data_IF_233206045574
#
_entry.id   IF_233206045574
#
_cell.length_a   1.000
_cell.length_b   1.000
_cell.length_c   1.000
_cell.angle_alpha   90.00
_cell.angle_beta   90.00
_cell.angle_gamma   90.00
#
_symmetry.space_group_name_H-M   'P 1'
#
loop_
_entity.id
_entity.type
_entity.pdbx_description
1 polymer ?
#
# COMPACT_ATOMS: atom_id res chain seq x y z
N UNK A 1 -54.03 -47.54 11.52
CA UNK A 1 -55.07 -47.19 11.83
C UNK A 1 -55.59 -46.43 10.85
N UNK A 2 -56.69 -46.76 10.18
CA UNK A 2 -57.57 -46.27 9.14
C UNK A 2 -58.40 -45.06 9.65
N UNK A 3 -58.13 -44.03 8.38
CA UNK A 3 -59.18 -43.70 7.42
C UNK A 3 -59.40 -42.44 6.59
N UNK A 4 -59.49 -42.97 5.75
CA UNK A 4 -59.50 -41.98 4.12
C UNK A 4 -61.07 -41.56 4.60
N UNK A 5 -61.36 -40.50 3.81
CA UNK A 5 -62.46 -39.87 3.42
C UNK A 5 -62.31 -37.97 2.60
N UNK A 6 -62.12 -38.06 1.17
CA UNK A 6 -63.22 -37.89 0.67
C UNK A 6 -64.63 -37.11 0.41
N UNK A 7 -64.10 -36.54 -1.20
CA UNK A 7 -65.47 -35.70 -2.05
C UNK A 7 -66.10 -34.33 -1.35
N UNK A 8 -66.73 -33.29 -1.95
CA UNK A 8 -66.62 -33.18 -3.55
C UNK A 8 -67.23 -31.70 -3.73
N UNK A 9 -66.93 -31.05 -4.88
CA UNK A 9 -67.40 -30.54 -5.77
C UNK A 9 -69.30 -29.40 -5.86
N UNK A 10 -68.86 -28.23 -6.01
CA UNK A 10 -70.04 -27.93 -6.77
C UNK A 10 -69.62 -26.31 -7.45
N UNK A 11 -69.50 -26.73 -9.10
CA UNK A 11 -70.66 -25.84 -10.19
C UNK A 11 -70.53 -24.22 -9.64
N UNK A 12 -70.48 -23.02 -10.80
CA UNK A 12 -70.14 -21.97 -11.10
C UNK A 12 -71.84 -21.18 -10.99
N UNK A 13 -71.80 -19.81 -12.13
CA UNK A 13 -71.45 -19.84 -13.40
C UNK A 13 -71.06 -18.39 -13.74
N UNK A 14 -70.68 -18.04 -15.00
CA UNK A 14 -70.85 -16.91 -15.60
C UNK A 14 -71.13 -15.63 -15.02
N UNK A 15 -70.30 -14.39 -15.54
CA UNK A 15 -70.31 -13.60 -16.44
C UNK A 15 -69.35 -12.68 -17.30
N UNK A 16 -69.84 -13.00 -18.86
CA UNK A 16 -69.41 -12.22 -19.81
C UNK A 16 -69.54 -11.12 -19.78
N UNK A 17 -68.70 -9.90 -20.39
CA UNK A 17 -69.09 -8.92 -21.46
C UNK A 17 -67.62 -7.84 -21.63
N UNK A 18 -67.12 -8.26 -22.67
CA UNK A 18 -66.97 -7.29 -23.59
C UNK A 18 -66.02 -6.31 -23.72
N UNK A 19 -65.39 -5.90 -24.26
CA UNK A 19 -64.63 -6.23 -26.16
C UNK A 19 -63.92 -5.27 -26.61
N UNK A 20 -62.97 -5.96 -27.31
CA UNK A 20 -62.26 -4.68 -28.78
C UNK A 20 -61.70 -3.96 -28.58
N UNK A 21 -60.13 -3.70 -29.26
CA UNK A 21 -59.59 -3.54 -30.60
C UNK A 21 -58.48 -3.68 -30.52
N UNK A 22 -57.80 -4.54 -31.64
CA UNK A 22 -57.45 -4.86 -33.02
C UNK A 22 -57.02 -4.12 -34.04
N UNK A 23 -55.70 -4.27 -33.71
CA UNK A 23 -54.34 -3.92 -35.13
C UNK A 23 -53.38 -4.75 -34.80
N UNK A 24 -53.33 -5.36 -36.15
CA UNK A 24 -52.26 -6.06 -36.95
C UNK A 24 -51.42 -5.33 -37.66
N UNK A 25 -50.22 -5.30 -38.19
CA UNK A 25 -49.52 -5.06 -39.19
C UNK A 25 -48.18 -6.36 -39.41
N UNK A 26 -47.57 -7.24 -40.29
CA UNK A 26 -46.73 -8.04 -40.26
C UNK A 26 -45.86 -7.06 -41.15
N UNK A 27 -44.26 -7.67 -41.04
CA UNK A 27 -43.66 -7.57 -41.64
C UNK A 27 -42.42 -8.71 -41.14
N UNK A 28 -42.16 -9.61 -41.71
CA UNK A 28 -41.50 -10.72 -42.02
C UNK A 28 -40.38 -10.06 -42.99
N UNK A 29 -39.14 -10.25 -42.42
CA UNK A 29 -37.42 -10.45 -43.35
C UNK A 29 -36.40 -10.65 -42.57
N UNK A 30 -35.99 -12.16 -41.90
CA UNK A 30 -34.57 -12.46 -41.88
C UNK A 30 -33.32 -12.00 -41.04
N UNK A 31 -33.28 -12.71 -40.05
CA UNK A 31 -32.38 -13.51 -40.02
C UNK A 31 -30.80 -12.63 -39.48
N UNK A 32 -30.29 -13.02 -38.68
CA UNK A 32 -29.53 -13.72 -37.46
C UNK A 32 -29.03 -13.18 -36.17
N UNK A 33 -29.69 -14.10 -35.39
CA UNK A 33 -29.25 -14.18 -33.98
C UNK A 33 -28.52 -15.29 -33.67
N UNK A 34 -27.51 -14.78 -33.19
CA UNK A 34 -26.60 -15.36 -32.79
C UNK A 34 -26.35 -16.19 -31.39
N UNK A 35 -27.35 -17.16 -31.10
CA UNK A 35 -27.52 -18.08 -29.62
C UNK A 35 -25.96 -18.73 -29.61
N UNK A 36 -25.86 -18.37 -27.93
CA UNK A 36 -24.89 -18.74 -27.43
C UNK A 36 -25.50 -19.78 -26.90
N UNK A 37 -25.14 -21.33 -26.29
CA UNK A 37 -25.74 -22.35 -26.22
C UNK A 37 -26.43 -22.66 -24.72
N UNK A 38 -26.87 -21.73 -24.03
CA UNK A 38 -27.67 -21.97 -22.65
C UNK A 38 -29.24 -21.09 -22.80
N UNK A 39 -29.36 -20.04 -23.96
CA UNK A 39 -30.60 -19.62 -23.81
C UNK A 39 -31.10 -18.60 -23.16
N UNK A 40 -30.19 -17.78 -22.46
CA UNK A 40 -30.53 -16.70 -21.91
C UNK A 40 -30.47 -15.04 -22.48
N UNK A 41 -31.71 -15.04 -23.14
CA UNK A 41 -31.39 -13.46 -24.27
C UNK A 41 -30.96 -12.27 -23.27
N UNK A 42 -29.94 -11.76 -23.51
CA UNK A 42 -29.09 -10.21 -22.66
C UNK A 42 -29.37 -9.40 -23.61
N UNK A 43 -30.43 -8.66 -22.74
CA UNK A 43 -30.98 -7.02 -22.85
C UNK A 43 -29.90 -6.51 -23.29
N UNK A 44 -29.74 -5.65 -24.51
CA UNK A 44 -29.34 -4.99 -25.75
C UNK A 44 -28.31 -3.82 -24.82
N UNK A 45 -28.90 -3.47 -23.53
CA UNK A 45 -28.69 -2.62 -22.64
C UNK A 45 -28.07 -2.61 -21.48
N UNK A 46 -27.95 -4.06 -21.14
CA UNK A 46 -27.33 -4.79 -20.24
C UNK A 46 -25.25 -4.77 -20.58
N UNK A 47 -24.73 -3.42 -20.50
CA UNK A 47 -23.27 -3.83 -20.97
C UNK A 47 -23.00 -4.08 -19.53
N UNK A 48 -22.68 -5.57 -19.91
CA UNK A 48 -20.97 -5.82 -19.11
C UNK A 48 -20.12 -4.63 -18.20
N UNK A 49 -19.86 -5.00 -17.44
CA UNK A 49 -18.76 -3.46 -17.29
C UNK A 49 -17.18 -4.08 -18.30
N UNK A 50 -17.30 -3.29 -18.84
CA UNK A 50 -15.82 -3.08 -19.64
C UNK A 50 -14.94 -4.05 -19.01
N UNK A 51 -14.46 -5.45 -18.75
CA UNK A 51 -13.63 -6.00 -18.25
C UNK A 51 -12.93 -7.13 -18.59
N UNK A 52 -11.81 -6.55 -19.52
CA UNK A 52 -11.19 -8.03 -20.47
C UNK A 52 -10.73 -8.70 -19.77
N UNK A 53 -11.02 -10.44 -19.46
CA UNK A 53 -10.19 -11.06 -18.81
C UNK A 53 -9.53 -12.27 -19.47
N UNK A 54 -8.29 -13.09 -19.43
CA UNK A 54 -7.66 -14.12 -20.18
C UNK A 54 -7.49 -13.20 -21.86
N UNK A 55 -6.94 -11.74 -21.40
CA UNK A 55 -6.18 -11.87 -22.86
C UNK A 55 -4.89 -12.46 -22.55
N UNK A 56 -4.44 -12.36 -24.14
CA UNK A 56 -3.22 -12.67 -24.27
C UNK A 56 -2.18 -11.42 -24.18
N UNK A 57 -1.05 -11.47 -24.36
CA UNK A 57 0.19 -10.03 -24.14
C UNK A 57 0.16 -9.13 -25.16
N UNK A 58 0.22 -9.99 -26.27
CA UNK A 58 -0.04 -9.23 -27.24
C UNK A 58 -1.33 -8.59 -28.01
N UNK A 59 -2.37 -9.16 -27.15
CA UNK A 59 -3.73 -8.30 -27.24
C UNK A 59 -4.02 -7.14 -26.48
N UNK A 60 -3.37 -7.54 -25.11
CA UNK A 60 -3.28 -6.33 -24.26
C UNK A 60 -2.39 -5.31 -24.85
N UNK A 61 -1.20 -5.79 -25.15
CA UNK A 61 -0.08 -4.57 -26.18
C UNK A 61 -0.62 -3.51 -27.24
N UNK A 62 -1.76 -5.09 -28.12
CA UNK A 62 -2.80 -4.06 -29.01
C UNK A 62 -3.17 -3.01 -28.33
N UNK A 63 -4.27 -2.92 -27.74
CA UNK A 63 -5.26 -2.33 -27.47
C UNK A 63 -4.41 -1.53 -26.40
N UNK A 64 -3.48 -1.59 -25.51
CA UNK A 64 -2.81 -0.16 -24.92
C UNK A 64 -2.28 0.78 -26.15
N UNK A 65 -2.08 0.08 -27.28
CA UNK A 65 -1.93 1.59 -28.41
C UNK A 65 -2.70 2.53 -28.20
N UNK A 66 -3.99 2.62 -28.33
CA UNK A 66 -4.87 3.40 -28.42
C UNK A 66 -4.85 4.37 -27.42
N UNK A 67 -4.14 4.06 -25.51
CA UNK A 67 -4.22 4.95 -25.18
C UNK A 67 -2.63 6.14 -25.15
N UNK A 68 -2.73 7.46 -24.09
CA UNK A 68 -1.66 7.56 -23.88
C UNK A 68 -1.38 7.54 -22.40
N UNK A 69 0.20 7.08 -22.33
CA UNK A 69 0.25 6.60 -21.09
C UNK A 69 0.10 6.86 -19.90
N UNK A 70 -0.33 8.22 -19.71
CA UNK A 70 -0.86 8.65 -18.66
C UNK A 70 -2.03 8.31 -18.41
N UNK A 71 -3.14 7.63 -19.46
CA UNK A 71 -4.49 7.07 -19.18
C UNK A 71 -4.52 5.37 -19.21
N UNK A 72 -3.23 5.02 -18.80
CA UNK A 72 -2.75 3.69 -18.47
C UNK A 72 -2.09 3.35 -16.97
N UNK A 73 -3.68 2.88 -16.40
CA UNK A 73 -3.05 2.96 -14.86
C UNK A 73 -2.71 1.12 -14.53
N UNK A 74 -1.82 0.63 -13.49
CA UNK A 74 -2.13 -0.29 -12.97
C UNK A 74 -1.97 -0.41 -11.34
N UNK A 75 -2.80 -0.72 -10.92
CA UNK A 75 -2.85 -1.26 -9.34
C UNK A 75 -2.54 -2.84 -8.86
N UNK A 76 -2.31 -2.60 -7.62
CA UNK A 76 -1.81 -4.18 -6.73
C UNK A 76 -2.28 -3.53 -5.31
N UNK A 77 -2.28 -4.49 -4.77
CA UNK A 77 -2.29 -4.46 -2.87
C UNK A 77 -1.13 -5.16 -2.28
N UNK A 78 -0.86 -4.84 -1.42
CA UNK A 78 0.43 -5.38 -0.75
C UNK A 78 0.19 -5.31 0.85
N UNK A 79 0.73 -6.37 1.89
CA UNK A 79 0.83 -6.16 3.17
C UNK A 79 1.73 -5.43 3.79
N UNK A 80 1.34 -5.16 5.23
CA UNK A 80 2.65 -4.69 5.79
C UNK A 80 2.94 -5.02 7.31
N UNK A 81 3.59 -5.79 7.80
CA UNK A 81 3.38 -5.95 9.23
C UNK A 81 4.64 -5.46 9.54
N UNK A 82 4.20 -4.66 10.11
CA UNK A 82 4.65 -2.86 10.77
C UNK A 82 5.26 -3.28 12.13
N UNK A 83 5.15 -4.43 12.90
CA UNK A 83 5.56 -4.49 13.93
C UNK A 83 6.55 -6.24 14.04
N UNK A 84 6.49 -6.83 12.64
CA UNK A 84 7.44 -7.98 13.06
C UNK A 84 8.71 -7.74 12.26
N UNK A 85 9.40 -8.37 13.42
CA UNK A 85 10.76 -8.52 12.94
C UNK A 85 11.27 -8.78 11.83
N UNK A 86 12.61 -8.20 11.31
CA UNK A 86 12.85 -8.67 10.00
C UNK A 86 12.89 -10.21 9.99
N UNK A 87 13.70 -11.06 10.69
CA UNK A 87 13.69 -12.54 10.72
C UNK A 87 12.21 -13.37 10.66
N UNK A 88 11.28 -13.02 11.63
CA UNK A 88 9.67 -13.41 11.07
C UNK A 88 9.48 -13.52 10.13
N UNK A 89 9.86 -12.55 9.16
CA UNK A 89 9.05 -11.68 8.05
C UNK A 89 9.88 -12.76 7.13
N UNK A 90 11.36 -13.86 7.18
CA UNK A 90 11.78 -14.30 6.26
C UNK A 90 11.78 -15.61 6.34
N UNK A 91 11.49 -16.11 7.64
CA UNK A 91 11.12 -17.42 7.95
C UNK A 91 10.44 -18.51 6.81
N UNK A 92 10.61 -19.81 6.55
CA UNK A 92 9.19 -20.48 6.11
C UNK A 92 8.30 -20.72 7.20
N UNK A 93 7.70 -21.59 6.12
CA UNK A 93 6.03 -21.95 6.75
C UNK A 93 6.13 -21.92 8.44
N UNK A 94 6.74 -22.46 9.50
CA UNK A 94 6.66 -21.83 10.54
C UNK A 94 6.33 -20.35 10.92
N UNK A 95 6.59 -19.71 10.10
CA UNK A 95 6.40 -18.37 10.04
C UNK A 95 4.71 -17.96 10.44
N UNK A 96 4.04 -18.79 10.06
CA UNK A 96 2.75 -18.53 9.55
C UNK A 96 1.77 -18.39 11.33
N UNK A 97 2.17 -19.04 11.88
CA UNK A 97 1.56 -19.09 13.18
C UNK A 97 2.01 -17.69 13.84
N UNK A 98 3.19 -17.36 13.53
CA UNK A 98 4.01 -16.44 14.08
C UNK A 98 3.00 -15.28 13.77
N UNK A 99 3.02 -14.89 12.36
CA UNK A 99 2.32 -13.89 12.04
C UNK A 99 1.01 -13.45 12.29
N UNK A 100 0.42 -14.74 12.90
CA UNK A 100 -1.61 -14.75 12.28
C UNK A 100 -2.10 -13.47 13.28
N UNK A 101 -1.16 -12.89 14.41
CA UNK A 101 -1.94 -12.01 15.59
C UNK A 101 -0.85 -10.76 15.30
N UNK A 102 0.15 -10.78 14.07
CA UNK A 102 0.89 -9.83 14.02
C UNK A 102 0.19 -8.26 13.66
N UNK A 103 0.53 -7.33 13.84
CA UNK A 103 0.14 -6.15 13.92
C UNK A 103 0.50 -5.71 12.11
N UNK A 104 -0.70 -5.68 11.04
CA UNK A 104 -0.59 -5.56 9.78
C UNK A 104 -1.82 -4.77 8.87
N UNK A 105 -1.02 -3.64 8.07
CA UNK A 105 -1.70 -3.21 7.47
C UNK A 105 -1.67 -3.83 6.14
N UNK A 106 -3.10 -3.49 5.44
CA UNK A 106 -2.72 -3.77 3.46
C UNK A 106 -3.38 -2.74 3.37
N UNK A 107 -1.97 -2.40 1.96
CA UNK A 107 -1.74 -1.12 1.31
C UNK A 107 -2.35 -1.20 -0.07
N UNK A 108 -3.60 -0.82 -0.62
CA UNK A 108 -4.08 -1.03 -2.44
C UNK A 108 -2.99 0.83 -2.86
N UNK A 109 -2.23 0.24 -3.85
CA UNK A 109 -1.52 1.15 -4.83
C UNK A 109 -2.00 1.72 -5.84
N UNK A 110 -2.03 2.21 -6.81
CA UNK A 110 -2.23 2.58 -8.22
C UNK A 110 -1.21 3.96 -8.61
N UNK A 111 -1.00 3.59 -9.58
CA UNK A 111 -0.11 4.50 -10.93
C UNK A 111 0.02 4.21 -11.99
N UNK A 112 -0.20 5.21 -12.52
CA UNK A 112 -0.49 5.34 -14.40
C UNK A 112 1.45 5.28 -14.82
N UNK A 113 1.12 5.00 -16.17
CA UNK A 113 2.41 4.73 -16.94
C UNK A 113 3.65 5.35 -17.54
N UNK A 114 3.43 6.78 -16.92
CA UNK A 114 4.22 7.61 -17.14
C UNK A 114 4.45 8.57 -15.98
N UNK A 115 4.10 7.94 -14.73
CA UNK A 115 4.29 8.55 -13.65
C UNK A 115 4.26 9.86 -13.21
N UNK A 116 3.18 10.21 -13.81
CA UNK A 116 2.70 11.61 -13.84
C UNK A 116 1.63 11.58 -12.61
N UNK A 117 0.85 10.61 -12.53
CA UNK A 117 -0.51 9.92 -11.17
C UNK A 117 -0.26 9.17 -10.63
N UNK A 118 0.53 9.45 -9.46
CA UNK A 118 0.71 8.76 -8.39
C UNK A 118 -0.48 9.09 -7.40
N UNK A 119 -1.45 8.13 -7.12
CA UNK A 119 -2.45 8.09 -6.17
C UNK A 119 -2.30 7.90 -4.87
N UNK A 120 -2.83 8.23 -4.20
CA UNK A 120 -2.84 8.12 -2.67
C UNK A 120 -3.29 6.95 -2.57
N UNK A 121 -2.59 6.45 -1.13
CA UNK A 121 -2.02 5.05 -0.90
C UNK A 121 -3.80 5.21 -0.19
N UNK A 122 -4.27 3.74 -0.14
CA UNK A 122 -5.45 2.86 0.34
C UNK A 122 -5.50 1.97 1.34
N UNK A 123 -5.15 2.57 2.55
CA UNK A 123 -4.60 1.85 3.72
C UNK A 123 -5.99 0.93 4.24
N UNK A 124 -5.81 -0.17 4.44
CA UNK A 124 -6.50 -0.77 5.62
C UNK A 124 -6.17 -1.53 6.76
N UNK A 125 -6.34 -0.99 7.66
CA UNK A 125 -6.36 -1.88 8.98
C UNK A 125 -7.46 -2.12 9.61
N UNK A 126 -7.33 -2.73 10.92
CA UNK A 126 -8.48 -2.99 11.69
C UNK A 126 -8.80 -2.35 12.78
N UNK A 127 -8.18 -1.34 13.07
CA UNK A 127 -8.52 -0.19 14.64
C UNK A 127 -9.03 0.67 13.93
N UNK A 128 -10.23 1.19 14.50
CA UNK A 128 -11.15 2.21 13.47
C UNK A 128 -10.51 3.18 14.15
N UNK A 129 -10.22 4.45 13.35
CA UNK A 129 -9.87 5.68 13.48
C UNK A 129 -10.46 6.71 14.92
N UNK A 130 -10.09 7.59 15.09
CA UNK A 130 -10.17 8.46 15.95
C UNK A 130 -10.94 9.62 15.19
N UNK A 131 -11.94 10.32 15.79
CA UNK A 131 -12.90 11.57 14.84
C UNK A 131 -12.39 12.48 14.06
N UNK A 132 -11.07 12.69 14.71
CA UNK A 132 -10.07 13.75 13.97
C UNK A 132 -9.39 13.18 12.60
N UNK A 133 -8.47 12.02 12.96
CA UNK A 133 -8.25 11.13 11.32
C UNK A 133 -9.50 11.08 10.54
N UNK A 134 -10.42 10.56 10.94
CA UNK A 134 -11.71 10.60 10.29
C UNK A 134 -12.44 11.35 9.65
N UNK A 135 -12.46 12.49 10.40
CA UNK A 135 -12.69 13.45 9.35
C UNK A 135 -11.72 14.27 8.79
N UNK A 136 -10.35 14.46 8.73
CA UNK A 136 -9.51 14.78 8.12
C UNK A 136 -9.55 14.27 6.51
N UNK A 137 -8.79 15.07 5.62
CA UNK A 137 -9.06 15.16 4.30
C UNK A 137 -7.50 14.64 3.71
N UNK A 138 -8.19 13.66 2.68
CA UNK A 138 -7.00 13.00 1.45
C UNK A 138 -5.73 13.99 1.40
N UNK A 139 -6.46 15.14 1.19
CA UNK A 139 -4.96 16.01 0.75
C UNK A 139 -4.13 16.72 1.99
N UNK A 140 -4.85 16.56 3.59
CA UNK A 140 -4.10 16.74 4.46
C UNK A 140 -3.49 15.77 5.25
N UNK A 141 -3.40 14.25 5.09
CA UNK A 141 -3.39 12.95 5.54
C UNK A 141 -2.45 12.34 4.31
N UNK A 142 -2.44 13.27 3.03
CA UNK A 142 -1.41 12.17 2.29
C UNK A 142 -2.13 10.67 1.73
N UNK A 143 -3.42 9.54 2.55
CA UNK A 143 -3.60 8.55 2.19
C UNK A 143 -5.32 8.38 2.81
N UNK A 144 -5.86 7.35 2.46
CA UNK A 144 -7.25 6.90 2.68
C UNK A 144 -7.16 5.73 3.28
N UNK A 145 -8.01 6.01 4.71
CA UNK A 145 -7.66 4.55 5.33
C UNK A 145 -9.13 4.29 5.80
N UNK A 146 -9.02 2.75 5.56
CA UNK A 146 -10.67 2.08 6.05
C UNK A 146 -10.18 1.03 6.66
N UNK A 147 -11.14 0.12 7.69
CA UNK A 147 -10.98 -0.45 8.87
C UNK A 147 -12.19 -2.08 8.17
N UNK A 148 -11.13 -3.01 8.62
CA UNK A 148 -11.77 -4.20 8.18
C UNK A 148 -11.67 -5.35 9.22
N UNK A 149 -11.85 -6.14 10.06
CA UNK A 149 -11.22 -6.78 11.12
C UNK A 149 -9.94 -7.69 11.37
N UNK A 150 -9.94 -8.06 9.56
CA UNK A 150 -8.66 -8.75 9.38
C UNK A 150 -7.50 -8.00 8.83
N UNK A 151 -8.11 -5.91 8.41
CA UNK A 151 -6.79 -5.62 7.88
C UNK A 151 -6.72 -6.13 6.12
N UNK A 152 -8.09 -6.98 5.86
CA UNK A 152 -7.97 -7.44 4.53
C UNK A 152 -8.59 -6.47 3.63
N UNK A 153 -8.45 -6.90 2.12
CA UNK A 153 -9.20 -6.15 0.84
C UNK A 153 -10.47 -7.15 1.48
N UNK A 154 -11.66 -6.23 0.93
CA UNK A 154 -12.87 -7.17 0.81
C UNK A 154 -13.47 -6.89 -0.50
N UNK A 155 -14.28 -7.74 -0.88
CA UNK A 155 -15.16 -7.33 -2.27
C UNK A 155 -15.68 -5.73 -2.24
N UNK A 156 -16.06 -5.90 -0.71
CA UNK A 156 -17.26 -4.08 -0.59
C UNK A 156 -16.17 -3.29 -1.24
N UNK A 157 -15.11 -3.29 0.09
CA UNK A 157 -13.89 -2.12 -0.13
C UNK A 157 -13.36 -2.18 -1.74
N UNK A 158 -12.78 -3.33 -2.45
CA UNK A 158 -12.37 -2.89 -3.45
C UNK A 158 -13.22 -2.08 -4.30
N UNK A 159 -14.60 -2.32 -4.36
CA UNK A 159 -15.74 -1.90 -5.15
C UNK A 159 -15.81 -0.46 -4.62
N UNK A 160 -15.89 -0.20 -3.84
CA UNK A 160 -15.72 1.18 -3.15
C UNK A 160 -14.80 2.16 -3.67
N UNK A 161 -13.27 1.44 -3.71
CA UNK A 161 -12.31 2.20 -4.32
C UNK A 161 -12.31 2.21 -5.76
N UNK A 162 -13.30 1.05 -6.50
CA UNK A 162 -12.81 1.34 -7.97
C UNK A 162 -13.94 2.60 -8.38
N UNK A 163 -15.28 2.50 -7.80
CA UNK A 163 -16.25 3.85 -7.60
C UNK A 163 -15.69 4.88 -7.63
N UNK A 164 -14.58 5.40 -6.56
CA UNK A 164 -14.22 6.27 -6.58
C UNK A 164 -13.00 6.72 -7.48
N UNK A 165 -12.44 5.43 -7.85
CA UNK A 165 -11.61 5.82 -9.14
C UNK A 165 -11.96 6.19 -10.43
N UNK A 166 -13.57 5.47 -10.70
CA UNK A 166 -14.35 5.74 -11.63
C UNK A 166 -14.53 7.30 -11.43
N UNK A 167 -15.53 7.75 -10.49
CA UNK A 167 -15.79 9.25 -10.45
C UNK A 167 -14.58 9.98 -10.58
N UNK A 168 -13.56 9.71 -10.00
CA UNK A 168 -12.40 10.73 -10.55
C UNK A 168 -12.09 10.72 -11.57
N UNK A 169 -12.09 9.71 -12.39
CA UNK A 169 -11.71 9.74 -13.74
C UNK A 169 -12.72 10.57 -15.02
N UNK A 170 -14.01 10.34 -14.41
CA UNK A 170 -15.15 10.93 -15.00
C UNK A 170 -14.48 12.73 -14.52
N UNK A 171 -14.54 12.90 -13.47
CA UNK A 171 -14.65 14.05 -12.91
C UNK A 171 -13.27 15.23 -13.92
N UNK A 172 -12.26 14.16 -14.17
CA UNK A 172 -11.28 14.54 -14.75
C UNK A 172 -11.37 14.77 -16.62
N UNK A 173 -12.91 14.46 -16.92
CA UNK A 173 -13.22 13.87 -18.68
C UNK A 173 -11.86 13.06 -18.92
N UNK A 174 -11.15 11.79 -18.55
CA UNK A 174 -10.62 10.89 -19.02
C UNK A 174 -11.68 9.72 -19.22
N UNK A 175 -10.99 8.80 -20.37
CA UNK A 175 -10.74 7.63 -20.18
C UNK A 175 -9.83 6.72 -20.34
N UNK A 176 -10.10 5.89 -19.46
CA UNK A 176 -8.43 5.11 -18.32
C UNK A 176 -8.70 3.53 -18.69
N UNK A 177 -7.78 3.10 -18.73
CA UNK A 177 -7.51 1.19 -18.76
C UNK A 177 -6.75 1.05 -17.26
N UNK A 178 -7.27 0.19 -16.78
CA UNK A 178 -6.87 -0.17 -15.04
C UNK A 178 -6.26 -1.66 -15.26
N UNK A 179 -5.13 -2.31 -14.81
CA UNK A 179 -4.73 -2.90 -15.24
C UNK A 179 -4.65 -3.81 -13.64
N UNK A 180 -4.96 -5.09 -13.53
CA UNK A 180 -4.86 -5.56 -12.07
C UNK A 180 -4.80 -6.91 -12.39
N UNK A 181 -4.12 -8.02 -11.47
CA UNK A 181 -4.71 -8.83 -11.34
C UNK A 181 -5.99 -9.80 -10.69
N UNK A 182 -5.95 -11.31 -10.86
CA UNK A 182 -7.45 -11.88 -10.96
C UNK A 182 -7.58 -11.97 -9.42
N UNK A 183 -7.66 -11.18 -8.13
CA UNK A 183 -7.42 -12.03 -6.77
C UNK A 183 -8.88 -11.93 -6.91
N UNK A 184 -8.97 -12.53 -5.35
CA UNK A 184 -10.33 -13.25 -5.33
C UNK A 184 -11.47 -12.22 -5.15
N UNK A 185 -10.94 -10.86 -4.29
CA UNK A 185 -11.86 -9.88 -3.65
C UNK A 185 -11.84 -8.88 -5.19
N UNK A 186 -11.08 -8.82 -6.18
CA UNK A 186 -11.49 -8.02 -7.42
C UNK A 186 -12.54 -8.66 -8.54
N UNK A 187 -14.16 -8.33 -7.92
CA UNK A 187 -15.17 -8.74 -7.93
C UNK A 187 -16.26 -7.53 -7.97
N UNK A 188 -16.03 -7.20 -9.41
CA UNK A 188 -16.59 -5.89 -10.09
C UNK A 188 -18.63 -6.10 -9.60
N UNK A 189 -18.72 -6.94 -9.58
CA UNK A 189 -20.56 -7.37 -9.62
C UNK A 189 -21.10 -6.14 -10.23
N UNK A 190 -22.06 -5.17 -9.53
CA UNK A 190 -23.08 -4.41 -10.26
C UNK A 190 -22.53 -3.11 -10.39
N UNK A 191 -20.42 -2.92 -10.10
CA UNK A 191 -20.20 -1.60 -10.29
C UNK A 191 -20.28 -0.96 -11.68
N UNK A 192 -21.03 -0.04 -12.08
CA UNK A 192 -21.15 0.64 -13.35
C UNK A 192 -19.67 1.58 -13.35
N UNK A 193 -19.20 1.01 -14.36
CA UNK A 193 -17.80 1.92 -14.83
C UNK A 193 -18.16 2.91 -16.48
N UNK A 194 -18.11 4.08 -16.13
CA UNK A 194 -18.27 5.01 -17.07
C UNK A 194 -16.82 5.47 -17.79
N UNK A 195 -15.86 5.42 -17.02
CA UNK A 195 -14.79 6.15 -17.54
C UNK A 195 -13.17 5.44 -17.60
N UNK A 196 -13.72 4.10 -16.81
CA UNK A 196 -12.49 3.08 -16.69
C UNK A 196 -12.76 1.69 -16.94
N UNK A 197 -11.77 1.28 -18.06
CA UNK A 197 -12.00 -0.06 -18.64
C UNK A 197 -11.34 -0.74 -17.43
N UNK A 198 -11.45 -2.02 -17.28
CA UNK A 198 -11.15 -3.01 -16.19
C UNK A 198 -10.39 -3.66 -17.02
N UNK A 199 -8.59 -4.25 -17.06
CA UNK A 199 -8.43 -6.04 -17.86
C UNK A 199 -7.57 -6.39 -16.62
N UNK A 200 -7.97 -7.79 -16.48
CA UNK A 200 -7.38 -8.61 -15.23
C UNK A 200 -6.45 -9.62 -15.91
N UNK A 201 -5.24 -9.68 -15.60
CA UNK A 201 -4.18 -10.28 -15.66
C UNK A 201 -4.77 -12.28 -15.86
N UNK A 202 -4.64 -13.00 -16.73
CA UNK A 202 -4.49 -14.15 -16.40
C UNK A 202 -3.32 -14.51 -15.39
N UNK A 203 -3.31 -15.44 -13.68
CA UNK A 203 -2.52 -15.59 -13.08
C UNK A 203 -1.27 -15.69 -13.57
N UNK A 204 -0.64 -16.31 -14.37
CA UNK A 204 0.40 -16.41 -14.96
C UNK A 204 1.06 -15.85 -16.06
N UNK A 205 0.44 -14.99 -16.39
CA UNK A 205 0.61 -13.23 -17.37
C UNK A 205 1.01 -12.48 -16.45
N UNK A 206 0.10 -12.20 -15.37
CA UNK A 206 0.36 -10.95 -14.23
C UNK A 206 1.54 -11.07 -13.58
N UNK A 207 1.98 -12.25 -13.04
CA UNK A 207 3.68 -13.02 -12.15
C UNK A 207 4.46 -11.93 -13.37
N UNK A 208 4.57 -12.29 -14.69
CA UNK A 208 6.14 -11.59 -15.60
C UNK A 208 5.58 -10.33 -16.42
N UNK A 209 4.42 -9.67 -16.09
CA UNK A 209 4.17 -8.27 -16.92
C UNK A 209 3.38 -7.20 -15.87
N UNK A 210 2.73 -7.60 -15.04
CA UNK A 210 1.99 -6.40 -14.57
C UNK A 210 3.28 -5.89 -13.59
N UNK A 211 3.23 -4.00 -14.13
CA UNK A 211 3.86 -3.58 -13.66
C UNK A 211 4.31 -3.28 -11.91
N UNK A 212 2.90 -3.51 -11.20
CA UNK A 212 3.18 -3.40 -9.62
C UNK A 212 3.96 -4.56 -8.82
N UNK A 213 4.18 -5.58 -9.65
CA UNK A 213 4.78 -6.81 -9.30
C UNK A 213 6.47 -6.95 -10.23
N UNK A 214 6.16 -6.25 -11.54
CA UNK A 214 7.11 -5.84 -12.05
C UNK A 214 8.58 -5.43 -11.50
N UNK A 215 8.70 -4.57 -10.05
CA UNK A 215 9.15 -3.71 -9.11
C UNK A 215 8.80 -2.63 -8.65
N UNK A 216 7.60 -2.30 -8.78
CA UNK A 216 7.21 -0.53 -8.17
C UNK A 216 6.63 -0.99 -6.54
N UNK A 217 6.32 -2.33 -6.09
CA UNK A 217 5.87 -3.00 -4.92
C UNK A 217 7.32 -3.32 -4.74
N UNK A 218 8.40 -3.82 -4.57
CA UNK A 218 9.32 -3.96 -4.30
C UNK A 218 10.10 -2.55 -4.16
N UNK A 219 10.47 -1.44 -4.65
CA UNK A 219 10.75 -0.29 -4.50
C UNK A 219 10.34 0.56 -3.28
N UNK A 220 8.69 0.44 -3.36
CA UNK A 220 8.10 0.92 -2.14
C UNK A 220 8.17 0.45 -0.88
N UNK A 221 8.51 -1.30 -0.65
CA UNK A 221 8.76 -1.43 0.55
C UNK A 221 9.79 -1.58 0.83
N UNK A 222 10.73 -0.98 0.02
CA UNK A 222 12.29 -0.88 0.23
C UNK A 222 12.26 0.44 0.75
N UNK A 223 11.65 1.22 0.47
CA UNK A 223 11.89 2.73 1.03
C UNK A 223 11.50 2.50 2.37
N UNK A 224 9.81 1.43 2.54
CA UNK A 224 9.22 1.48 3.98
C UNK A 224 10.19 0.94 5.05
N UNK A 225 11.18 -0.31 4.81
CA UNK A 225 11.70 -1.23 5.35
C UNK A 225 13.09 0.01 6.06
N UNK A 226 13.82 0.65 5.19
CA UNK A 226 14.43 2.10 5.65
C UNK A 226 13.81 2.96 6.68
N UNK A 227 13.01 2.93 6.38
CA UNK A 227 12.44 3.32 7.86
C UNK A 227 12.16 2.87 9.20
N UNK A 228 11.53 1.52 8.72
CA UNK A 228 11.19 0.35 10.34
C UNK A 228 12.49 -0.04 10.59
N UNK A 229 13.65 -0.34 10.02
CA UNK A 229 14.68 -0.85 10.37
C UNK A 229 15.71 0.40 11.36
N UNK A 230 15.57 1.65 11.12
CA UNK A 230 16.47 2.88 11.34
C UNK A 230 15.78 2.94 12.76
N UNK A 231 14.04 3.02 12.86
CA UNK A 231 13.37 3.07 13.95
C UNK A 231 13.88 1.94 14.93
N UNK A 232 13.81 0.63 14.32
CA UNK A 232 14.27 -0.35 15.52
C UNK A 232 16.18 -0.12 16.04
N UNK A 233 17.18 0.46 15.53
CA UNK A 233 17.89 0.71 15.48
C UNK A 233 18.24 2.29 16.51
N UNK A 234 17.32 2.79 16.19
CA UNK A 234 17.06 4.15 17.56
C UNK A 234 16.62 3.84 18.28
N UNK A 235 15.72 2.93 18.62
CA UNK A 235 15.30 2.17 19.63
C UNK A 235 15.90 1.16 20.88
N UNK A 236 16.68 0.81 19.72
CA UNK A 236 18.07 -0.41 20.71
C UNK A 236 18.90 0.70 20.93
N UNK A 237 19.67 1.90 20.63
CA UNK A 237 20.21 2.83 20.95
C UNK A 237 19.77 3.36 22.30
N UNK A 238 18.62 3.64 22.16
CA UNK A 238 17.99 4.20 23.68
C UNK A 238 17.64 2.93 24.34
N UNK A 239 17.85 1.92 24.30
CA UNK A 239 17.91 0.95 25.54
C UNK A 239 16.51 -0.07 25.72
N UNK A 240 15.64 0.24 24.72
CA UNK A 240 13.94 0.00 24.95
C UNK A 240 13.78 -1.46 24.45
N UNK A 241 13.03 -1.99 25.36
CA UNK A 241 13.16 -3.58 24.82
C UNK A 241 12.41 -3.84 23.47
N UNK A 242 11.51 -3.47 23.16
CA UNK A 242 10.39 -3.47 22.40
C UNK A 242 10.85 -2.36 20.73
N UNK A 243 11.99 -3.12 20.56
CA UNK A 243 12.73 -2.11 19.71
C UNK A 243 11.85 -2.20 17.95
N UNK A 244 10.79 -2.66 17.74
CA UNK A 244 10.29 -2.93 16.56
C UNK A 244 8.82 -2.41 17.13
N UNK A 245 8.62 -1.42 18.08
CA UNK A 245 7.74 -1.03 18.96
C UNK A 245 7.12 0.13 17.06
N UNK A 246 6.10 -0.13 16.60
CA UNK A 246 5.05 1.19 15.68
C UNK A 246 3.76 1.08 15.74
N UNK A 247 3.65 2.63 16.25
CA UNK A 247 1.88 2.82 16.42
C UNK A 247 1.97 3.21 14.94
N UNK A 248 0.58 2.68 14.78
CA UNK A 248 -0.36 2.64 13.39
C UNK A 248 -0.33 3.68 12.63
N UNK A 249 -0.40 5.04 13.56
CA UNK A 249 -0.07 6.45 13.01
C UNK A 249 1.46 6.19 12.27
N UNK A 250 2.43 6.22 13.00
CA UNK A 250 3.38 5.95 12.15
C UNK A 250 3.74 5.18 11.31
N UNK A 251 3.09 3.99 11.04
CA UNK A 251 3.11 3.36 10.01
C UNK A 251 2.46 3.61 8.68
N UNK A 252 1.29 4.08 8.56
CA UNK A 252 0.24 4.83 7.61
C UNK A 252 1.38 6.30 7.12
N UNK A 253 1.79 7.01 8.00
CA UNK A 253 2.83 8.25 7.92
C UNK A 253 4.02 7.86 6.89
N UNK A 254 4.59 6.21 7.07
CA UNK A 254 5.71 6.41 6.01
C UNK A 254 5.53 5.15 5.35
N UNK A 255 4.18 4.44 5.11
CA UNK A 255 3.55 4.76 3.64
C UNK A 255 3.48 5.32 2.73
N UNK A 256 2.85 6.56 3.10
CA UNK A 256 2.98 7.96 2.78
C UNK A 256 4.13 8.58 1.64
N UNK A 257 5.24 8.41 2.74
CA UNK A 257 6.46 8.58 2.27
C UNK A 257 7.00 7.96 1.45
N UNK A 258 7.15 6.48 1.59
CA UNK A 258 7.91 5.80 1.09
C UNK A 258 7.34 5.33 -0.60
N UNK A 259 6.06 5.81 -0.55
CA UNK A 259 5.24 5.92 -2.00
C UNK A 259 5.22 7.16 -2.68
N UNK A 260 5.92 8.18 -2.01
CA UNK A 260 6.23 9.32 -3.02
C UNK A 260 7.17 9.27 -3.24
N UNK A 261 8.27 8.26 -2.66
CA UNK A 261 10.14 8.07 -2.43
C UNK A 261 10.20 7.15 -3.98
N UNK A 262 8.89 6.50 -4.02
CA UNK A 262 9.15 5.50 -5.20
C UNK A 262 9.51 6.07 -6.54
N UNK A 263 11.26 5.53 -7.00
CA UNK A 263 11.48 6.35 -8.34
C UNK A 263 10.57 5.87 -9.91
N UNK A 264 10.56 7.05 -9.80
CA UNK A 264 9.30 7.41 -11.28
C UNK A 264 10.14 6.41 -12.37
N UNK A 265 11.20 6.33 -12.41
CA UNK A 265 12.22 5.68 -13.65
C UNK A 265 11.89 4.35 -13.38
N UNK A 266 11.56 3.61 -12.22
CA UNK A 266 10.80 2.41 -11.63
C UNK A 266 9.88 2.04 -12.16
N UNK A 267 8.91 2.77 -11.72
CA UNK A 267 7.48 3.14 -12.56
C UNK A 267 7.59 2.84 -13.86
N UNK A 268 8.11 4.30 -14.95
CA UNK A 268 8.05 3.90 -15.84
C UNK A 268 8.71 2.76 -16.82
N UNK A 269 9.78 2.14 -16.07
CA UNK A 269 10.65 0.78 -16.75
C UNK A 269 9.89 -0.03 -16.76
N UNK A 270 9.31 -0.42 -15.56
CA UNK A 270 8.28 -1.73 -15.51
C UNK A 270 7.33 -1.38 -16.62
N UNK A 271 6.51 -0.77 -17.40
CA UNK A 271 6.01 -0.89 -18.39
C UNK A 271 6.44 -1.60 -20.10
N UNK A 272 7.77 -1.27 -19.92
CA UNK A 272 8.05 -1.91 -21.04
C UNK A 272 7.55 -3.61 -21.62
N UNK A 273 7.60 -4.33 -20.67
CA UNK A 273 6.88 -5.82 -21.07
C UNK A 273 5.63 -5.96 -21.68
N UNK A 274 4.60 -4.28 -21.76
CA UNK A 274 3.32 -4.52 -21.86
C UNK A 274 3.79 -3.19 -23.76
N UNK A 275 4.99 -2.78 -23.56
CA UNK A 275 4.93 -2.31 -24.90
C UNK A 275 4.57 -0.71 -24.74
N UNK A 276 4.45 -0.28 -23.61
CA UNK A 276 4.34 1.39 -23.19
C UNK A 276 5.98 1.27 -22.99
N UNK A 277 6.29 3.00 -23.55
CA UNK A 277 7.18 3.60 -23.25
C UNK A 277 6.96 5.01 -23.32
N UNK A 278 7.04 5.26 -22.13
CA UNK A 278 7.22 7.18 -21.77
C UNK A 278 8.36 7.34 -21.96
N UNK A 279 8.58 8.86 -22.37
CA UNK A 279 10.16 9.87 -23.31
C UNK A 279 10.04 10.37 -21.17
N UNK A 280 10.84 9.87 -20.38
CA UNK A 280 11.47 11.05 -19.15
C UNK A 280 12.59 11.59 -19.73
N UNK A 281 12.51 12.63 -19.65
CA UNK A 281 13.94 13.32 -19.57
C UNK A 281 14.62 13.11 -18.24
N UNK A 282 15.54 12.19 -17.75
CA UNK A 282 16.36 12.04 -16.84
C UNK A 282 17.50 12.79 -16.34
N UNK A 283 16.94 14.22 -15.46
CA UNK A 283 18.07 14.43 -14.91
C UNK A 283 18.98 13.79 -14.50
N UNK A 284 20.29 13.56 -15.25
CA UNK A 284 21.73 12.90 -14.97
C UNK A 284 21.75 12.74 -13.65
N UNK A 285 21.80 13.93 -12.80
CA UNK A 285 22.60 13.65 -11.81
C UNK A 285 21.65 13.48 -10.49
N UNK A 286 20.40 13.05 -10.51
CA UNK A 286 19.88 12.41 -9.32
C UNK A 286 19.44 10.84 -9.24
N UNK A 287 18.72 10.20 -10.07
CA UNK A 287 18.20 9.30 -9.97
C UNK A 287 18.29 7.66 -10.20
N UNK A 288 19.17 7.26 -10.90
CA UNK A 288 19.28 6.01 -11.00
C UNK A 288 20.50 4.83 -9.76
N UNK A 289 20.83 6.06 -8.81
CA UNK A 289 21.28 5.59 -7.68
C UNK A 289 20.67 5.04 -6.68
N UNK A 290 19.60 5.69 -6.85
CA UNK A 290 18.71 5.40 -5.28
C UNK A 290 18.26 4.47 -4.90
N UNK A 291 17.91 3.49 -5.57
CA UNK A 291 17.15 2.35 -5.73
C UNK A 291 18.48 1.29 -5.08
N UNK A 292 19.28 1.04 -5.92
CA UNK A 292 20.42 0.50 -5.90
C UNK A 292 21.44 0.79 -4.44
N UNK A 293 20.99 2.09 -4.00
CA UNK A 293 21.76 2.47 -2.52
C UNK A 293 20.59 1.55 -1.55
N UNK A 294 18.94 1.83 -1.94
CA UNK A 294 18.42 1.44 -1.11
C UNK A 294 18.95 -0.05 -0.31
N UNK A 295 19.25 -1.17 -1.42
CA UNK A 295 19.43 -2.36 -0.91
C UNK A 295 20.91 -2.85 -0.27
N UNK A 296 21.51 -1.61 -0.21
CA UNK A 296 22.75 -1.61 0.19
C UNK A 296 22.58 -0.69 2.03
N UNK A 297 21.63 0.19 1.78
CA UNK A 297 21.14 0.78 3.00
C UNK A 297 20.41 -0.22 3.79
N UNK A 298 19.61 -1.41 3.14
CA UNK A 298 19.10 -1.96 4.54
C UNK A 298 20.06 -2.94 4.75
N UNK A 299 20.80 -3.75 4.11
CA UNK A 299 21.88 -4.25 4.33
C UNK A 299 23.12 -3.97 5.33
N UNK A 300 23.01 -2.42 5.49
CA UNK A 300 23.71 -2.18 6.43
C UNK A 300 23.10 -1.62 7.60
N UNK A 301 21.75 -1.25 7.63
CA UNK A 301 20.54 -1.43 8.93
C UNK A 301 20.72 -2.96 9.27
N UNK A 302 20.34 -3.96 8.75
CA UNK A 302 20.50 -5.26 9.14
C UNK A 302 21.68 -5.92 9.84
N UNK A 303 23.29 -5.53 9.25
CA UNK A 303 23.98 -5.36 10.04
C UNK A 303 24.30 -4.64 11.18
N UNK A 304 23.79 -3.26 11.42
CA UNK A 304 24.07 -2.99 12.39
C UNK A 304 22.81 -3.44 13.50
N UNK A 305 21.78 -3.98 13.44
CA UNK A 305 20.67 -5.46 14.01
C UNK A 305 21.25 -6.37 13.98
N UNK A 306 22.74 -6.91 13.52
CA UNK A 306 23.02 -8.11 13.56
C UNK A 306 22.49 -9.60 13.05
N UNK A 307 21.36 -9.03 11.72
CA UNK A 307 21.00 -9.78 10.68
C UNK A 307 20.94 -10.24 9.58
N UNK A 308 22.34 -9.24 9.38
CA UNK A 308 22.55 -9.32 7.85
C UNK A 308 23.47 -10.73 7.33
N UNK A 309 23.21 -11.73 8.51
CA UNK A 309 23.96 -13.07 8.11
C UNK A 309 22.31 -14.07 8.03
N UNK A 310 21.27 -13.81 8.60
CA UNK A 310 19.74 -14.35 8.84
C UNK A 310 19.23 -13.84 7.92
N UNK A 311 19.35 -12.75 7.44
CA UNK A 311 18.05 -11.95 6.82
C UNK A 311 18.65 -11.27 5.40
N UNK A 312 18.03 -12.25 4.14
CA UNK A 312 17.85 -11.34 3.07
C UNK A 312 17.42 -9.75 2.60
N UNK A 313 17.81 -9.24 1.82
CA UNK A 313 17.03 -7.82 1.43
C UNK A 313 15.76 -8.06 0.96
N UNK A 314 16.42 -8.87 -0.23
CA UNK A 314 15.13 -9.26 -0.95
C UNK A 314 13.92 -9.72 -0.56
N UNK A 315 14.23 -11.02 0.45
CA UNK A 315 13.32 -11.91 0.96
C UNK A 315 12.23 -10.77 1.96
N UNK A 316 13.47 -9.90 2.83
CA UNK A 316 12.48 -9.47 3.87
C UNK A 316 11.52 -7.78 3.01
N UNK A 317 11.79 -7.32 1.53
CA UNK A 317 11.30 -6.85 0.67
C UNK A 317 9.86 -7.33 0.19
N UNK A 318 10.59 -8.75 -0.41
CA UNK A 318 9.40 -9.63 -0.91
C UNK A 318 8.78 -10.98 -0.03
N UNK A 319 8.62 -10.23 1.05
CA UNK A 319 8.18 -11.32 2.28
C UNK A 319 7.17 -12.30 1.26
N UNK A 320 6.69 -13.27 1.58
CA UNK A 320 5.52 -13.73 0.78
C UNK A 320 4.53 -13.79 1.76
N UNK A 321 4.17 -13.47 2.82
CA UNK A 321 3.66 -13.31 3.95
C UNK A 321 2.70 -11.93 3.57
N UNK A 322 3.66 -11.15 2.74
CA UNK A 322 2.89 -9.55 2.53
C UNK A 322 2.89 -9.52 1.40
N UNK A 323 3.12 -10.61 0.56
CA UNK A 323 2.09 -10.37 -0.80
C UNK A 323 1.63 -11.55 -1.04
N UNK A 324 0.94 -12.47 -0.51
CA UNK A 324 0.00 -13.50 -0.27
C UNK A 324 -0.90 -12.75 0.89
N UNK A 325 -1.75 -11.74 0.20
CA UNK A 325 -2.89 -11.47 1.47
C UNK A 325 -3.93 -11.49 0.75
N UNK A 326 -3.91 -12.30 -0.23
CA UNK A 326 -5.77 -12.73 -0.46
C UNK A 326 -5.63 -14.30 -0.03
N UNK A 327 -6.72 -14.58 0.46
CA UNK A 327 -7.36 -15.74 0.95
C UNK A 327 -8.40 -15.79 0.81
N UNK A 328 -9.05 -17.39 0.67
CA UNK A 328 -10.57 -18.06 0.36
C UNK A 328 -11.47 -16.69 1.21
N UNK A 329 -12.05 -16.16 0.10
CA UNK A 329 -13.79 -15.09 0.31
C UNK A 329 -14.50 -15.49 1.41
N UNK A 330 -14.24 -17.01 2.09
CA UNK A 330 -15.47 -17.11 3.16
C UNK A 330 -15.53 -17.31 4.83
N UNK A 331 -14.88 -16.60 5.48
CA UNK A 331 -14.57 -16.14 6.58
C UNK A 331 -14.11 -14.98 7.55
N UNK A 332 -15.01 -14.03 6.50
CA UNK A 332 -14.94 -12.83 7.14
C UNK A 332 -16.61 -12.79 7.22
N UNK A 333 -16.77 -12.75 8.62
CA UNK A 333 -18.26 -12.93 9.38
C UNK A 333 -17.74 -10.92 9.61
N UNK A 334 -18.72 -10.42 9.59
CA UNK A 334 -18.66 -9.11 10.54
C UNK A 334 -18.21 -9.00 11.74
N UNK A 335 -16.98 -9.28 12.25
CA UNK A 335 -16.52 -8.95 13.13
C UNK A 335 -16.02 -7.66 13.87
N UNK A 336 -16.64 -7.33 14.77
CA UNK A 336 -16.31 -5.73 15.69
C UNK A 336 -15.33 -5.57 15.61
N UNK A 337 -15.05 -3.85 14.64
CA UNK A 337 -13.78 -3.63 14.47
C UNK A 337 -13.13 -2.75 15.75
N UNK A 338 -11.68 -2.99 15.60
CA UNK A 338 -10.95 -2.84 17.05
C UNK A 338 -10.86 -1.51 17.91
N UNK A 339 -11.02 -1.19 18.71
CA UNK A 339 -10.85 0.56 18.95
C UNK A 339 -10.03 0.37 20.18
N UNK A 340 -8.87 1.02 19.54
CA UNK A 340 -7.36 1.45 20.13
C UNK A 340 -7.25 3.00 19.68
N UNK A 341 -7.45 3.83 20.69
CA UNK A 341 -6.44 5.26 20.18
C UNK A 341 -5.07 5.12 20.05
N UNK A 342 -4.35 5.00 21.09
CA UNK A 342 -2.87 5.16 21.43
C UNK A 342 -2.39 4.47 19.91
N UNK A 343 -2.88 3.91 19.32
CA UNK A 343 -2.46 3.59 17.53
C UNK A 343 -2.38 4.73 16.53
N UNK A 344 -2.99 5.62 17.10
CA UNK A 344 -3.07 7.11 16.40
C UNK A 344 -2.61 8.05 16.83
N UNK A 345 -1.76 8.09 18.34
CA UNK A 345 -1.15 9.13 18.90
C UNK A 345 0.33 8.75 18.44
N UNK A 346 0.88 10.30 17.68
CA UNK A 346 2.47 10.01 17.74
C UNK A 346 2.94 10.39 18.78
N UNK A 347 3.95 9.40 19.13
CA UNK A 347 4.75 9.38 20.43
C UNK A 347 5.33 11.03 20.82
N UNK A 348 4.94 11.71 21.92
CA UNK A 348 5.65 12.68 22.34
C UNK A 348 7.51 12.44 22.32
N UNK A 349 7.55 12.66 21.67
CA UNK A 349 9.65 12.51 22.35
C UNK A 349 9.74 13.42 23.95
N UNK A 350 10.42 12.86 24.74
CA UNK A 350 10.48 13.27 25.90
C UNK A 350 11.26 14.78 25.57
N UNK A 351 10.50 16.21 26.40
CA UNK A 351 10.45 17.31 26.12
C UNK A 351 12.40 17.75 26.93
N UNK A 352 13.28 18.44 26.25
CA UNK A 352 14.52 18.57 26.52
C UNK A 352 14.37 18.97 28.39
N UNK A 353 14.35 18.36 29.32
CA UNK A 353 14.81 18.81 30.06
C UNK A 353 15.58 20.14 30.76
N UNK A 354 15.23 21.13 30.57
CA UNK A 354 15.35 22.13 31.10
C UNK A 354 15.67 22.40 32.38
N UNK A 355 17.15 21.79 32.74
CA UNK A 355 17.25 21.59 34.36
C UNK A 355 17.67 23.56 34.97
N UNK A 356 16.76 23.26 35.30
CA UNK A 356 17.57 24.94 35.95
C UNK A 356 18.38 24.52 36.50
N UNK A 357 18.54 26.05 36.62
CA UNK A 357 20.15 26.68 37.17
C UNK A 357 19.69 26.67 38.40
N UNK A 358 20.45 26.05 39.16
CA UNK A 358 20.77 26.53 40.76
C UNK A 358 21.51 27.53 40.97
N UNK A 359 21.65 28.31 42.01
CA UNK A 359 22.11 29.65 42.11
C UNK A 359 23.47 29.75 42.77
N UNK A 360 24.07 30.87 42.18
CA UNK A 360 25.42 31.36 42.89
C UNK A 360 25.47 31.09 43.76
N UNK A 361 26.68 30.07 44.20
CA UNK A 361 27.61 30.88 45.60
C UNK A 361 29.11 30.46 44.99
N UNK A 362 29.67 31.25 45.08
CA UNK A 362 31.52 31.01 45.20
C UNK A 362 32.02 30.52 44.28
N UNK A 363 33.06 31.28 43.40
CA UNK A 363 34.59 30.98 43.14
C UNK A 363 35.38 30.71 43.65
N UNK A 364 35.77 28.84 44.04
CA UNK A 364 37.31 29.20 43.86
C UNK A 364 38.29 28.56 42.98
N UNK A 365 39.66 29.43 43.02
CA UNK A 365 39.94 29.32 41.52
C UNK A 365 40.85 27.82 41.75
N UNK A 366 40.62 27.35 40.58
CA UNK A 366 41.53 25.91 40.62
C UNK A 366 41.68 25.79 39.16
N UNK A 367 43.03 26.20 38.24
CA UNK A 367 43.47 25.52 37.35
C UNK A 367 43.61 24.21 37.20
N UNK A 368 42.23 22.97 36.56
CA UNK A 368 42.60 22.27 35.76
C UNK A 368 42.17 21.95 34.61
N UNK A 369 42.90 21.87 33.39
CA UNK A 369 42.55 20.52 32.29
C UNK A 369 41.02 20.74 31.32
N UNK A 370 40.80 21.90 30.69
CA UNK A 370 39.55 21.81 29.88
C UNK A 370 39.75 20.62 28.91
N UNK A 371 40.11 19.39 29.26
CA UNK A 371 39.71 18.27 28.27
C UNK A 371 37.97 18.15 27.66
N UNK A 372 37.34 18.57 26.80
CA UNK A 372 36.23 18.47 26.57
C UNK A 372 36.56 16.76 26.52
N UNK A 373 35.39 16.23 27.71
CA UNK A 373 35.51 14.86 27.48
C UNK A 373 34.77 14.08 26.35
N UNK A 374 35.57 13.04 25.51
CA UNK A 374 35.22 12.85 24.02
C UNK A 374 33.46 11.91 24.34
N UNK A 375 33.01 12.80 23.70
CA UNK A 375 30.98 12.29 23.54
C UNK A 375 31.62 10.70 23.63
N UNK A 376 30.88 9.75 24.20
CA UNK A 376 29.69 8.35 24.11
C UNK A 376 29.38 7.88 22.49
N UNK A 377 29.85 6.65 22.26
CA UNK A 377 29.20 6.43 20.81
C UNK A 377 27.71 6.95 20.94
N UNK A 378 26.88 6.28 22.19
CA UNK A 378 25.64 6.25 22.23
C UNK A 378 25.27 8.47 22.13
N UNK A 379 25.89 8.88 22.79
CA UNK A 379 25.86 10.36 22.73
C UNK A 379 25.85 11.24 21.48
N UNK A 380 27.02 10.59 20.61
CA UNK A 380 27.10 10.78 19.10
C UNK A 380 25.78 10.59 18.38
N UNK A 381 25.58 9.42 18.29
CA UNK A 381 24.49 9.44 18.07
C UNK A 381 23.16 9.82 17.81
N UNK A 382 23.38 9.74 19.14
CA UNK A 382 21.66 10.64 19.43
C UNK A 382 21.63 12.28 19.59
N UNK A 383 22.61 12.78 19.30
CA UNK A 383 23.06 13.94 18.66
C UNK A 383 22.66 14.26 17.24
N UNK A 384 22.88 13.21 16.09
CA UNK A 384 22.69 13.40 14.66
C UNK A 384 21.70 12.92 14.98
N UNK A 385 21.17 12.61 15.57
CA UNK A 385 19.50 11.57 15.46
C UNK A 385 18.38 13.24 15.32
N UNK A 386 19.16 13.63 16.45
CA UNK A 386 18.14 15.10 17.28
C UNK A 386 18.30 16.16 15.84
N UNK A 387 19.54 16.22 16.08
CA UNK A 387 20.01 17.36 14.73
C UNK A 387 18.97 16.99 13.14
N UNK A 388 19.31 15.58 12.90
CA UNK A 388 18.74 15.16 11.15
C UNK A 388 16.89 15.72 11.56
N UNK A 389 16.57 15.03 12.88
CA UNK A 389 14.65 14.75 13.03
C UNK A 389 14.38 17.03 12.93
N UNK A 390 15.30 17.60 14.02
CA UNK A 390 15.07 19.07 13.74
C UNK A 390 15.06 19.67 12.19
N UNK A 391 16.08 19.06 11.47
CA UNK A 391 16.04 19.56 10.47
C UNK A 391 14.93 19.05 9.39
N UNK A 392 14.80 18.04 9.82
CA UNK A 392 13.45 17.46 8.81
C UNK A 392 11.97 18.06 8.96
N UNK A 393 12.14 18.50 10.42
CA UNK A 393 10.86 19.04 10.82
C UNK A 393 11.04 20.59 10.51
N UNK A 394 11.82 21.40 10.61
CA UNK A 394 12.09 23.19 10.19
C UNK A 394 11.75 23.04 8.89
N UNK A 395 12.22 21.89 7.71
CA UNK A 395 12.26 21.99 6.36
C UNK A 395 11.05 21.76 5.29
N UNK A 396 9.71 21.85 6.53
CA UNK A 396 7.95 21.43 6.06
C UNK A 396 7.64 22.58 5.50
N UNK A 397 8.18 24.35 5.99
CA UNK A 397 7.28 25.19 5.46
C UNK A 397 7.45 26.22 4.14
N UNK A 398 8.66 25.57 3.40
CA UNK A 398 8.93 25.76 1.80
C UNK A 398 9.70 24.82 1.57
N UNK A 399 9.08 24.18 0.35
CA UNK A 399 9.55 23.45 -0.42
C UNK A 399 11.31 23.17 -0.45
N UNK A 400 11.59 21.57 -0.09
CA UNK A 400 12.36 20.73 -0.42
C UNK A 400 13.82 22.05 -0.70
N UNK A 401 14.46 22.65 -0.11
CA UNK A 401 15.66 23.01 -0.08
C UNK A 401 16.95 21.83 -0.83
N UNK A 402 17.57 21.91 -1.67
CA UNK A 402 18.03 20.85 -2.48
C UNK A 402 19.62 21.04 -1.31
N UNK A 403 20.00 22.44 -1.18
CA UNK A 403 21.05 22.40 -0.24
C UNK A 403 20.84 21.68 1.40
N UNK A 404 19.67 21.85 2.29
CA UNK A 404 18.97 21.34 3.40
C UNK A 404 19.04 19.90 3.28
N UNK A 405 18.14 19.60 2.25
CA UNK A 405 18.10 17.71 1.54
C UNK A 405 19.92 17.60 1.54
N UNK A 406 20.64 17.96 1.25
CA UNK A 406 21.74 17.43 0.72
C UNK A 406 23.07 17.54 2.05
N UNK A 407 22.44 18.68 2.76
CA UNK A 407 22.99 18.15 4.40
C UNK A 407 22.48 17.16 5.25
N UNK A 408 21.09 16.71 5.30
CA UNK A 408 20.29 15.55 5.82
C UNK A 408 20.83 14.33 5.41
N UNK A 409 20.74 14.22 4.04
CA UNK A 409 21.50 12.87 3.78
C UNK A 409 23.10 12.40 3.78
N UNK A 410 23.98 14.47 3.63
CA UNK A 410 25.03 13.68 4.49
C UNK A 410 25.68 13.72 5.89
N UNK A 411 24.29 13.94 6.91
CA UNK A 411 24.55 13.54 8.07
C UNK A 411 23.89 12.46 8.66
N UNK A 412 23.18 11.65 7.91
CA UNK A 412 22.47 10.41 7.70
C UNK A 412 23.60 9.48 7.29
N UNK A 413 24.32 9.71 6.32
CA UNK A 413 25.61 8.66 6.02
C UNK A 413 26.36 8.69 7.13
N UNK A 414 27.07 9.62 7.78
CA UNK A 414 27.91 9.84 8.68
C UNK A 414 27.39 9.66 10.11
N UNK A 415 26.37 9.56 10.55
CA UNK A 415 25.49 8.91 11.21
C UNK A 415 25.63 6.87 11.25
N UNK A 416 25.16 6.55 9.84
CA UNK A 416 25.36 5.38 9.66
C UNK A 416 26.58 4.69 9.26
N UNK A 417 27.82 5.65 9.12
CA UNK A 417 28.86 4.94 9.33
C UNK A 417 29.57 5.04 11.17
N UNK A 418 29.22 6.08 12.08
CA UNK A 418 29.26 5.94 13.33
C UNK A 418 28.36 4.48 13.70
N UNK A 419 27.28 4.19 13.13
CA UNK A 419 26.71 2.83 13.83
C UNK A 419 27.71 1.92 13.23
N UNK A 420 28.13 1.41 12.12
CA UNK A 420 28.85 0.48 11.63
C UNK A 420 30.08 0.25 12.22
N UNK A 421 30.40 1.45 12.69
CA UNK A 421 31.96 1.53 13.85
C UNK A 421 31.21 0.66 15.15
N UNK A 422 30.27 1.08 15.50
CA UNK A 422 29.71 0.68 16.99
C UNK A 422 29.28 -0.72 16.99
N UNK A 423 28.81 -1.34 15.34
CA UNK A 423 28.83 -2.41 15.48
C UNK A 423 29.71 -3.41 15.41
N UNK A 424 30.34 -3.61 14.69
CA UNK A 424 31.83 -4.28 14.87
C UNK A 424 32.49 -4.18 16.31
N UNK A 425 32.61 -3.23 16.67
CA UNK A 425 32.95 -3.51 18.26
C UNK A 425 32.03 -3.85 19.11
N UNK A 426 30.95 -4.36 19.27
CA UNK A 426 29.73 -4.86 19.67
C UNK A 426 29.90 -6.88 19.32
N UNK A 427 30.42 -7.21 19.84
CA UNK A 427 30.64 -8.74 19.90
C UNK A 427 29.64 -9.33 21.13
N UNK A 428 28.26 -9.03 20.95
CA UNK A 428 27.77 -9.96 21.78
C UNK A 428 27.66 -11.42 21.31
N UNK A 429 28.21 -12.05 22.33
CA UNK A 429 28.15 -13.95 21.97
C UNK A 429 26.87 -13.91 21.77
N UNK A 430 26.48 -14.85 20.94
CA UNK A 430 25.18 -15.25 20.46
C UNK A 430 24.78 -16.57 21.79
#
# INVERSE_FOLDING_TARGET
MKRSNNLQSDKGPNATLAGKDGAAYGGILDANNGMLPNGLSVDPNYMLPPVSMDLTLEQIQEMLRDYVPSDVYTVDETGLFFRAPPNKLVQGDEAQSMLADEARLTVLLAVNADASDLMEPYIIGNVVPPKNIKMASISQLGYHYVCSSKARMTVFIFQQWLRDFNARMASAHRNVVLLMDNAPSHVLGCVALSNVRVVMFAAHLGMKVQPMRGGILTAFKGKYRLKHLTLAIDHLEDGLSEVYHVTQVQAMNWIVDAWQQTSKEIIVNTWKPLGISASFAFDSNMDGSDDKNVEEELWGLLYCLQLSGVVNTKALVNSRWENDIHKRLNEDMIEDPQENEAEFHVPEVGGVEQRGVPGTEHLVAEEEHSGVQPLTAKDQLKSFRDVIRYLERTGTADSRDPQLMNVIEFLKKKQLSLRFDNASNSTLTI
#
